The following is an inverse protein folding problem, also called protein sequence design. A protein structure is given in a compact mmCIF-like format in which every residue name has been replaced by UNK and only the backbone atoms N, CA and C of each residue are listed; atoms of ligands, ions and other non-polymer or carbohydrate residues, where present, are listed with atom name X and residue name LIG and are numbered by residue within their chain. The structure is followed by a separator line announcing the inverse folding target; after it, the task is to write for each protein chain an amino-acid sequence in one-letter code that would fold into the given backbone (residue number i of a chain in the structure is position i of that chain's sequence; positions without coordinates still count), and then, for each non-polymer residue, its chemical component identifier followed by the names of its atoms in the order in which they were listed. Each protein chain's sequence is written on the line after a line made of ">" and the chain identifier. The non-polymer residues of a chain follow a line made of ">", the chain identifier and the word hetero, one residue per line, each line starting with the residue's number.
data_IF_346137608892
#
_entry.id   IF_346137608892
#
_cell.length_a   1.000
_cell.length_b   1.000
_cell.length_c   1.000
_cell.angle_alpha   90.00
_cell.angle_beta   90.00
_cell.angle_gamma   90.00
#
_symmetry.space_group_name_H-M   'P 1'
#
loop_
_entity.id
_entity.type
_entity.pdbx_description
1 polymer ?
#
# COMPACT_ATOMS: atom_id res chain seq x y z
N UNK A 1 58.45 48.20 -7.35
CA UNK A 1 57.41 48.35 -6.22
C UNK A 1 56.11 48.64 -7.03
N UNK A 2 55.00 48.09 -6.67
CA UNK A 2 53.49 47.89 -7.36
C UNK A 2 53.28 46.75 -7.29
N UNK A 3 53.01 45.78 -6.65
CA UNK A 3 51.71 44.58 -6.28
C UNK A 3 50.75 45.31 -5.55
N UNK A 4 49.64 45.06 -6.40
CA UNK A 4 48.47 44.70 -5.57
C UNK A 4 47.22 44.05 -6.46
N UNK A 5 47.16 43.18 -6.09
CA UNK A 5 45.70 42.09 -5.98
C UNK A 5 44.51 42.40 -7.54
N UNK A 6 44.80 41.06 -8.48
CA UNK A 6 43.70 40.46 -8.91
C UNK A 6 42.91 40.37 -7.84
N UNK A 7 42.05 40.92 -7.75
CA UNK A 7 40.73 40.85 -7.25
C UNK A 7 39.86 40.24 -7.68
N UNK A 8 39.78 38.55 -7.76
CA UNK A 8 39.01 37.36 -8.30
C UNK A 8 37.60 37.50 -7.01
N UNK A 9 36.91 38.24 -7.68
CA UNK A 9 35.25 38.26 -6.93
C UNK A 9 34.85 36.83 -7.21
N UNK A 10 34.99 36.01 -6.24
CA UNK A 10 34.53 34.40 -5.85
C UNK A 10 33.33 34.93 -5.78
N UNK A 11 31.93 34.90 -6.41
CA UNK A 11 30.68 35.08 -6.36
C UNK A 11 30.18 34.09 -5.48
N UNK A 12 29.71 34.47 -4.16
CA UNK A 12 29.69 33.20 -3.55
C UNK A 12 27.85 32.59 -3.98
N UNK A 13 27.64 31.77 -4.49
CA UNK A 13 26.15 31.02 -5.27
C UNK A 13 25.61 30.92 -3.90
N UNK A 14 24.99 31.73 -3.20
CA UNK A 14 24.17 31.21 -2.14
C UNK A 14 23.19 30.31 -2.76
N UNK A 15 23.31 29.13 -2.25
CA UNK A 15 22.03 28.17 -2.59
C UNK A 15 21.38 28.25 -1.51
N UNK A 16 19.90 28.95 -1.96
CA UNK A 16 18.92 29.04 -0.65
C UNK A 16 18.43 27.41 -0.83
N UNK A 17 18.88 26.30 0.20
CA UNK A 17 18.36 25.15 0.65
C UNK A 17 17.28 25.26 1.10
N UNK A 18 16.27 26.00 1.34
CA UNK A 18 15.09 25.96 2.43
C UNK A 18 14.00 25.38 0.85
N UNK A 19 13.22 24.27 1.09
CA UNK A 19 12.58 24.08 0.46
C UNK A 19 11.15 25.12 0.74
N UNK A 20 10.79 25.63 -0.59
CA UNK A 20 9.66 26.54 -0.78
C UNK A 20 8.21 25.55 0.02
N UNK A 21 7.50 26.48 0.83
CA UNK A 21 6.15 26.01 1.27
C UNK A 21 5.30 25.48 -0.25
N UNK A 22 4.77 24.33 0.20
CA UNK A 22 3.63 23.78 -0.90
C UNK A 22 5.13 23.03 -1.92
N UNK A 23 5.82 23.57 -1.96
CA UNK A 23 7.72 22.53 -3.43
C UNK A 23 7.53 21.42 -2.33
N UNK A 24 6.96 19.77 -3.06
CA UNK A 24 8.09 18.96 -2.66
C UNK A 24 9.13 18.65 -2.55
N UNK A 25 11.04 18.68 -2.43
CA UNK A 25 11.40 18.29 -2.75
C UNK A 25 12.18 17.03 -3.91
N UNK A 26 10.85 16.70 -4.25
CA UNK A 26 10.86 15.13 -4.38
C UNK A 26 9.50 15.07 -5.53
N UNK A 27 9.18 16.11 -6.75
CA UNK A 27 7.89 16.34 -7.14
C UNK A 27 7.71 14.95 -7.95
N UNK A 28 8.30 14.14 -8.46
CA UNK A 28 8.10 12.52 -8.77
C UNK A 28 7.41 11.40 -7.98
N UNK A 29 7.58 12.08 -6.47
CA UNK A 29 6.93 10.79 -5.58
C UNK A 29 8.85 9.97 -5.48
N UNK A 30 8.40 9.18 -4.17
CA UNK A 30 8.59 7.79 -4.23
C UNK A 30 9.04 6.95 -5.55
N UNK A 31 10.42 6.85 -6.12
CA UNK A 31 9.96 5.38 -7.47
C UNK A 31 10.24 4.45 -7.13
N UNK A 32 9.66 3.88 -7.86
CA UNK A 32 8.47 2.76 -7.97
C UNK A 32 9.50 1.56 -7.74
N UNK A 33 10.41 1.07 -6.46
CA UNK A 33 11.35 0.08 -6.42
C UNK A 33 10.93 -1.26 -7.04
N UNK A 34 12.05 -1.70 -7.19
CA UNK A 34 11.94 -3.34 -7.77
C UNK A 34 10.88 -3.89 -6.68
N UNK A 35 11.13 -4.49 -5.77
CA UNK A 35 10.25 -5.07 -4.84
C UNK A 35 8.60 -4.35 -4.77
N UNK A 36 8.75 -3.03 -5.21
CA UNK A 36 6.93 -3.15 -5.36
C UNK A 36 6.76 -3.62 -6.53
N UNK A 37 7.39 -3.48 -7.59
CA UNK A 37 7.15 -4.00 -9.06
C UNK A 37 6.90 -5.60 -8.74
N UNK A 38 7.75 -6.28 -8.12
CA UNK A 38 7.75 -7.76 -7.65
C UNK A 38 6.28 -8.11 -7.11
N UNK A 39 5.86 -6.96 -5.84
CA UNK A 39 4.54 -7.27 -4.99
C UNK A 39 3.80 -7.30 -6.28
N UNK A 40 3.25 -6.01 -7.30
CA UNK A 40 2.21 -5.76 -8.30
C UNK A 40 2.08 -7.34 -9.02
N UNK A 41 3.38 -7.39 -9.95
CA UNK A 41 3.36 -8.83 -10.77
C UNK A 41 3.05 -9.89 -9.67
N UNK A 42 3.02 -10.18 -8.76
CA UNK A 42 2.58 -11.23 -7.83
C UNK A 42 1.49 -11.21 -7.68
N UNK A 43 1.09 -10.66 -7.47
CA UNK A 43 -0.48 -10.28 -6.84
C UNK A 43 -1.24 -10.41 -8.24
N UNK A 44 -0.32 -9.85 -9.46
CA UNK A 44 -1.58 -9.98 -10.62
C UNK A 44 -1.58 -11.61 -11.44
N UNK A 45 -0.46 -11.92 -10.79
CA UNK A 45 0.09 -13.61 -11.22
C UNK A 45 -1.15 -14.40 -10.58
N UNK A 46 -1.27 -14.02 -9.12
CA UNK A 46 -2.39 -15.04 -8.30
C UNK A 46 -3.22 -14.77 -8.73
N UNK A 47 -4.07 -13.32 -9.43
CA UNK A 47 -5.34 -12.73 -9.68
C UNK A 47 -5.60 -13.74 -10.55
N UNK A 48 -4.29 -13.76 -12.16
CA UNK A 48 -4.94 -14.46 -12.94
C UNK A 48 -4.86 -15.71 -12.69
N UNK A 49 -4.21 -16.42 -11.86
CA UNK A 49 -4.51 -17.61 -11.45
C UNK A 49 -5.71 -18.63 -11.29
N UNK A 50 -5.95 -17.39 -9.90
CA UNK A 50 -7.33 -17.87 -9.13
C UNK A 50 -8.76 -17.89 -9.94
N UNK A 51 -8.35 -16.77 -11.59
CA UNK A 51 -9.36 -16.49 -12.40
C UNK A 51 -9.80 -17.70 -13.53
N UNK A 52 -8.76 -18.32 -13.71
CA UNK A 52 -8.72 -19.46 -14.33
C UNK A 52 -9.12 -20.69 -13.52
N UNK A 53 -8.29 -21.00 -12.66
CA UNK A 53 -8.17 -22.30 -11.67
C UNK A 53 -8.89 -22.12 -9.93
N UNK A 54 -9.19 -20.99 -9.81
CA UNK A 54 -9.61 -20.67 -8.56
C UNK A 54 -11.01 -21.26 -7.37
N UNK A 55 -12.14 -21.69 -8.95
CA UNK A 55 -12.99 -22.75 -8.47
C UNK A 55 -12.45 -23.92 -7.95
N UNK A 56 -11.44 -24.64 -8.65
CA UNK A 56 -10.78 -25.65 -8.24
C UNK A 56 -10.48 -26.42 -6.99
N UNK A 57 -9.31 -24.88 -6.93
CA UNK A 57 -8.29 -24.57 -5.86
C UNK A 57 -9.30 -24.96 -4.06
N UNK A 58 -10.62 -24.17 -4.29
CA UNK A 58 -11.62 -24.12 -3.44
C UNK A 58 -12.21 -25.32 -3.10
N UNK A 59 -12.91 -26.07 -4.31
CA UNK A 59 -13.63 -27.03 -4.09
C UNK A 59 -12.31 -28.46 -3.59
N UNK A 60 -11.12 -28.40 -3.86
CA UNK A 60 -10.23 -29.40 -3.53
C UNK A 60 -9.75 -28.94 -1.90
N UNK A 61 -9.60 -27.83 -1.33
CA UNK A 61 -9.55 -27.05 0.10
C UNK A 61 -10.67 -27.97 0.48
N UNK A 62 -11.73 -27.62 0.20
CA UNK A 62 -13.13 -28.09 1.15
C UNK A 62 -12.91 -29.59 1.39
N UNK A 63 -12.85 -30.39 0.20
CA UNK A 63 -13.01 -31.84 0.32
C UNK A 63 -11.15 -32.04 1.30
N UNK A 64 -10.49 -32.08 1.26
CA UNK A 64 -8.90 -32.82 1.35
C UNK A 64 -8.65 -31.32 2.80
N UNK A 65 -9.27 -30.64 3.38
CA UNK A 65 -8.74 -29.48 4.37
C UNK A 65 -9.86 -28.52 4.90
N UNK A 66 -11.36 -29.40 5.11
CA UNK A 66 -12.77 -28.73 5.63
C UNK A 66 -12.53 -27.50 6.50
N UNK A 67 -11.55 -27.84 7.65
CA UNK A 67 -11.12 -27.07 8.91
C UNK A 67 -10.76 -25.66 8.01
N UNK A 68 -9.34 -26.26 7.08
CA UNK A 68 -8.78 -24.68 6.91
C UNK A 68 -9.45 -23.85 5.88
N UNK A 69 -10.83 -24.50 4.94
CA UNK A 69 -11.92 -24.14 4.63
C UNK A 69 -12.56 -23.08 5.27
N UNK A 70 -13.40 -23.32 5.81
CA UNK A 70 -14.13 -22.74 7.71
C UNK A 70 -12.95 -21.73 7.94
N UNK A 71 -11.99 -21.45 8.26
CA UNK A 71 -11.25 -20.80 9.10
C UNK A 71 -11.16 -19.18 7.64
N UNK A 72 -10.58 -19.94 6.50
CA UNK A 72 -10.43 -18.54 5.60
C UNK A 72 -11.84 -18.39 5.22
N UNK A 73 -13.11 -18.91 5.17
CA UNK A 73 -14.54 -18.40 4.58
C UNK A 73 -14.59 -17.20 6.40
N UNK A 74 -14.51 -17.81 7.53
CA UNK A 74 -14.84 -16.78 8.83
C UNK A 74 -13.54 -15.76 8.78
N UNK A 75 -11.99 -15.63 8.23
CA UNK A 75 -11.29 -14.92 8.17
C UNK A 75 -11.60 -13.60 7.10
N UNK A 76 -12.70 -14.40 6.15
CA UNK A 76 -13.05 -13.16 5.06
C UNK A 76 -14.44 -11.97 5.47
N UNK A 77 -15.14 -12.72 6.68
CA UNK A 77 -16.23 -11.92 7.40
C UNK A 77 -14.98 -10.90 8.00
N UNK A 78 -15.90 -9.66 7.85
CA UNK A 78 -15.75 -8.62 8.70
C UNK A 78 -15.90 -8.92 10.52
N UNK A 79 -14.63 -8.86 11.10
CA UNK A 79 -14.62 -9.25 12.23
C UNK A 79 -15.54 -8.11 13.07
N UNK A 80 -16.64 -8.28 13.76
CA UNK A 80 -17.22 -7.35 14.24
C UNK A 80 -16.53 -7.41 15.54
N UNK A 81 -16.17 -6.50 15.90
CA UNK A 81 -15.25 -6.01 16.90
C UNK A 81 -16.48 -5.05 17.98
N UNK A 82 -17.10 -4.74 17.55
CA UNK A 82 -18.40 -4.03 18.11
C UNK A 82 -19.93 -4.13 17.99
N UNK A 83 -20.10 -5.10 19.20
CA UNK A 83 -22.10 -5.70 19.36
C UNK A 83 -22.28 -4.36 20.31
N UNK A 84 -22.62 -3.26 19.31
CA UNK A 84 -23.58 -1.90 20.52
C UNK A 84 -25.16 -2.08 19.55
N UNK A 85 -25.21 -3.21 20.01
CA UNK A 85 -26.73 -3.57 19.90
C UNK A 85 -27.63 -3.66 21.86
N UNK A 86 -28.53 -3.27 21.95
CA UNK A 86 -29.10 -2.92 23.25
C UNK A 86 -30.14 -4.15 23.15
N UNK A 87 -30.37 -4.80 22.32
CA UNK A 87 -31.38 -5.35 22.20
C UNK A 87 -31.23 -7.01 21.32
N UNK A 88 -31.86 -8.13 21.75
CA UNK A 88 -31.42 -9.38 20.31
C UNK A 88 -32.52 -9.11 19.53
N UNK A 89 -31.84 -9.56 17.76
CA UNK A 89 -32.29 -8.80 16.86
C UNK A 89 -32.13 -8.06 16.00
N UNK A 90 -31.72 -6.91 17.00
CA UNK A 90 -31.40 -5.68 15.62
C UNK A 90 -30.88 -6.09 14.31
N UNK A 91 -30.95 -5.39 13.41
CA UNK A 91 -29.84 -5.30 12.20
C UNK A 91 -28.55 -4.98 12.51
N UNK A 92 -27.13 -5.37 12.36
CA UNK A 92 -25.79 -5.37 12.63
C UNK A 92 -25.28 -4.69 11.11
N UNK A 93 -25.75 -3.16 11.75
CA UNK A 93 -24.90 -2.09 10.43
C UNK A 93 -23.22 -2.36 10.60
N UNK A 94 -22.82 -3.47 9.36
CA UNK A 94 -21.18 -3.48 9.28
C UNK A 94 -20.49 -2.81 7.89
N UNK A 95 -19.88 -1.67 8.90
CA UNK A 95 -19.04 -0.38 8.42
C UNK A 95 -17.95 -1.39 7.70
N UNK A 96 -17.25 -1.82 6.25
CA UNK A 96 -16.39 -2.62 6.21
C UNK A 96 -15.82 -1.17 5.28
N UNK A 97 -14.43 -1.33 6.24
CA UNK A 97 -12.91 -0.10 5.09
C UNK A 97 -12.41 -1.06 4.00
N UNK A 98 -12.43 -1.33 2.60
CA UNK A 98 -11.80 -2.09 2.21
C UNK A 98 -10.82 -0.88 1.29
N UNK A 99 -9.61 -0.83 2.06
CA UNK A 99 -8.69 0.08 1.48
C UNK A 99 -7.78 -0.93 0.36
N UNK A 100 -8.19 -0.81 -1.06
CA UNK A 100 -7.50 -1.10 -1.82
C UNK A 100 -6.24 0.22 -2.19
N UNK A 101 -4.61 -0.08 -1.97
CA UNK A 101 -4.03 0.48 -2.48
C UNK A 101 -3.19 0.20 -3.84
N UNK A 102 -3.45 1.52 -4.24
CA UNK A 102 -3.41 1.53 -5.76
C UNK A 102 -1.56 1.90 -5.91
#
# INVERSE_FOLDING_TARGET
>A
MGGFFIVMAMEEKNRDTRFKPGESGNPKGRTKGSRNKICDDFINALCCDFETEGIQVIARVREEAPGLYMKIVASLLPSVTKVSGDEEGSPVSLNVTVRFVD
#
